data_IF_864838874966
#
_entry.id   IF_864838874966
#
_cell.length_a   1.000
_cell.length_b   1.000
_cell.length_c   1.000
_cell.angle_alpha   90.00
_cell.angle_beta   90.00
_cell.angle_gamma   90.00
#
_symmetry.space_group_name_H-M   'P 1'
#
loop_
_entity.id
_entity.type
_entity.pdbx_description
1 polymer ?
#
# COMPACT_ATOMS: atom_id res chain seq x y z
N UNK A 1 -26.05 -1.42 -9.32
CA UNK A 1 -24.42 -2.53 -8.95
C UNK A 1 -23.59 -1.49 -8.35
N UNK A 2 -23.00 -2.03 -7.31
CA UNK A 2 -22.22 -1.18 -6.53
C UNK A 2 -20.72 -1.98 -7.15
N UNK A 3 -20.20 -0.21 -7.25
CA UNK A 3 -18.97 -0.31 -7.42
C UNK A 3 -17.53 0.16 -6.15
N UNK A 4 -16.82 -1.14 -6.03
CA UNK A 4 -15.94 -0.85 -5.18
C UNK A 4 -14.65 -0.25 -5.12
N UNK A 5 -14.59 0.58 -4.37
CA UNK A 5 -13.48 1.70 -4.29
C UNK A 5 -11.99 1.10 -4.95
N UNK A 6 -11.14 1.62 -5.37
CA UNK A 6 -9.68 1.39 -6.26
C UNK A 6 -8.69 1.43 -5.10
N UNK A 7 -8.07 0.75 -4.77
CA UNK A 7 -6.92 1.01 -3.58
C UNK A 7 -5.79 0.48 -4.34
N UNK A 8 -4.83 1.98 -3.82
CA UNK A 8 -3.32 1.54 -4.35
C UNK A 8 -2.64 1.18 -2.81
N UNK A 9 -1.80 0.27 -3.01
CA UNK A 9 -0.63 -0.10 -2.30
C UNK A 9 0.60 0.39 -2.35
N UNK A 10 1.09 1.12 -1.83
CA UNK A 10 2.23 2.02 -2.35
C UNK A 10 3.06 0.95 -1.31
N UNK A 11 3.98 0.68 -1.85
CA UNK A 11 5.26 -0.27 -1.63
C UNK A 11 4.72 -1.99 -1.35
N UNK A 12 3.78 -1.72 -2.79
CA UNK A 12 3.23 -3.33 -3.07
C UNK A 12 3.97 -4.35 -3.17
N UNK A 13 5.23 -4.65 -3.28
CA UNK A 13 5.99 -5.14 -3.48
C UNK A 13 6.59 -6.16 -2.71
N UNK A 14 6.57 -5.28 -1.18
CA UNK A 14 7.20 -5.42 0.14
C UNK A 14 6.05 -7.06 0.58
N UNK A 15 7.00 -7.18 1.78
CA UNK A 15 6.04 -8.20 2.24
C UNK A 15 4.28 -7.65 2.54
N UNK A 16 4.46 -6.66 4.05
CA UNK A 16 3.32 -6.20 4.19
C UNK A 16 2.58 -5.85 3.25
N UNK A 17 2.76 -4.92 1.78
CA UNK A 17 1.89 -4.30 0.79
C UNK A 17 1.62 -5.76 0.50
N UNK A 18 2.24 -6.95 -0.35
CA UNK A 18 1.98 -7.98 -1.51
C UNK A 18 0.57 -8.64 -0.26
N UNK A 19 1.35 -9.06 1.16
CA UNK A 19 -0.23 -9.39 2.03
C UNK A 19 -0.96 -8.58 1.65
N UNK A 20 -1.40 -7.26 1.79
CA UNK A 20 -2.82 -6.92 2.01
C UNK A 20 -3.08 -6.81 0.81
N UNK A 21 -2.55 -6.30 -0.34
CA UNK A 21 -2.91 -6.17 -1.62
C UNK A 21 -3.71 -7.73 -2.01
N UNK A 22 -3.24 -9.22 -2.02
CA UNK A 22 -3.94 -10.43 -1.71
C UNK A 22 -5.00 -10.58 -1.13
N UNK A 23 -4.99 -10.08 0.23
CA UNK A 23 -6.27 -10.18 1.08
C UNK A 23 -7.89 -9.10 0.48
N UNK A 24 -7.27 -7.97 -0.04
CA UNK A 24 -8.15 -7.00 -0.82
C UNK A 24 -9.05 -7.56 -2.30
N UNK A 25 -7.91 -8.11 -3.03
CA UNK A 25 -7.91 -8.49 -4.24
C UNK A 25 -9.21 -9.29 -3.87
N UNK A 26 -8.73 -10.55 -2.91
CA UNK A 26 -9.77 -11.86 -2.34
C UNK A 26 -10.86 -11.25 -2.26
N UNK A 27 -11.20 -10.04 -1.51
CA UNK A 27 -12.18 -9.59 -1.12
C UNK A 27 -13.25 -8.97 -2.89
N UNK A 28 -12.51 -8.26 -3.36
CA UNK A 28 -13.10 -8.18 -4.77
C UNK A 28 -12.69 -6.75 -5.17
N UNK A 29 -11.79 -5.92 -4.15
CA UNK A 29 -11.42 -4.53 -4.76
C UNK A 29 -10.56 -5.21 -5.69
N UNK A 30 -10.77 -3.58 -6.77
CA UNK A 30 -9.28 -3.43 -7.61
C UNK A 30 -8.08 -2.88 -7.20
N UNK A 31 -6.92 -3.28 -7.30
CA UNK A 31 -5.57 -3.22 -6.77
C UNK A 31 -4.84 -2.62 -7.34
N UNK A 32 -4.27 -1.51 -6.83
CA UNK A 32 -2.88 -1.16 -8.09
C UNK A 32 -2.13 -0.84 -7.11
N UNK A 33 -0.68 -1.84 -7.23
CA UNK A 33 0.36 -1.84 -6.69
C UNK A 33 1.53 -0.68 -6.95
N UNK A 34 1.81 0.01 -6.36
CA UNK A 34 2.67 0.88 -6.31
C UNK A 34 4.22 0.86 -5.60
N UNK A 35 5.43 1.03 -6.70
CA UNK A 35 6.49 0.76 -6.61
C UNK A 35 7.48 1.70 -7.16
N UNK A 36 8.58 2.30 -6.58
CA UNK A 36 9.40 3.16 -7.19
C UNK A 36 10.05 2.21 -8.99
N UNK A 37 9.75 1.13 -8.83
CA UNK A 37 9.91 0.61 -10.45
C UNK A 37 8.50 0.00 -11.03
N UNK A 38 8.00 0.73 -11.93
CA UNK A 38 6.82 -0.01 -12.97
C UNK A 38 6.60 -1.09 -13.03
N UNK A 39 8.52 -1.40 -13.39
CA UNK A 39 7.96 -3.24 -13.96
C UNK A 39 8.20 -3.52 -12.93
N UNK A 40 8.55 -3.50 -11.57
CA UNK A 40 8.70 -4.52 -10.26
C UNK A 40 7.20 -4.76 -10.11
N UNK A 41 6.73 -2.96 -10.29
CA UNK A 41 5.01 -3.25 -9.72
C UNK A 41 4.22 -4.46 -10.60
N UNK A 42 4.46 -3.94 -11.88
CA UNK A 42 3.76 -4.84 -13.19
C UNK A 42 3.62 -6.58 -12.87
N UNK A 43 5.31 -6.22 -12.12
CA UNK A 43 5.64 -8.16 -12.09
C UNK A 43 4.97 -8.72 -11.13
N UNK A 44 5.10 -7.92 -10.27
CA UNK A 44 4.56 -8.15 -8.49
C UNK A 44 2.69 -8.39 -9.17
N UNK A 45 1.99 -7.69 -9.58
CA UNK A 45 0.71 -7.66 -9.69
C UNK A 45 0.21 -8.72 -10.60
N UNK A 46 1.11 -9.22 -11.37
CA UNK A 46 1.43 -10.71 -12.32
C UNK A 46 1.47 -11.59 -11.40
N UNK A 47 2.42 -12.03 -10.48
CA UNK A 47 2.66 -12.76 -10.44
C UNK A 47 1.49 -13.27 -8.79
N UNK A 48 0.70 -12.27 -8.54
CA UNK A 48 -0.52 -12.45 -7.40
C UNK A 48 -1.73 -13.33 -8.43
N UNK A 49 -1.92 -13.00 -9.76
CA UNK A 49 -2.53 -13.97 -10.63
C UNK A 49 -4.07 -13.64 -10.29
N UNK A 50 -4.19 -12.14 -10.12
CA UNK A 50 -5.74 -11.68 -10.36
C UNK A 50 -5.69 -10.47 -11.28
N UNK A 51 -7.07 -10.56 -11.54
CA UNK A 51 -6.99 -9.77 -12.60
C UNK A 51 -7.74 -8.38 -11.83
N UNK A 52 -8.00 -8.09 -10.96
CA UNK A 52 -8.14 -6.78 -10.27
C UNK A 52 -7.03 -6.52 -9.90
N UNK A 53 -5.97 -6.73 -10.01
CA UNK A 53 -4.46 -6.22 -9.40
C UNK A 53 -3.43 -6.30 -10.51
N UNK A 54 -3.35 -4.59 -10.71
CA UNK A 54 -2.33 -3.90 -11.91
C UNK A 54 -1.25 -3.53 -10.87
N UNK A 55 -0.16 -2.83 -11.58
CA UNK A 55 0.74 -2.39 -10.96
C UNK A 55 1.72 -1.10 -11.49
N UNK A 56 1.65 -0.36 -11.00
CA UNK A 56 2.51 1.29 -11.64
C UNK A 56 3.31 1.83 -10.74
N UNK A 57 4.03 3.25 -11.26
CA UNK A 57 4.74 3.50 -10.10
C UNK A 57 4.75 4.38 -8.97
N UNK A 58 4.68 4.68 -8.05
CA UNK A 58 3.77 5.17 -6.91
C UNK A 58 3.36 6.20 -7.02
N UNK A 59 3.52 7.22 -8.06
CA UNK A 59 2.48 8.31 -8.40
C UNK A 59 1.42 8.11 -8.78
N UNK A 60 1.67 7.15 -9.76
CA UNK A 60 0.69 6.76 -11.00
C UNK A 60 -0.71 5.77 -10.23
N UNK A 61 0.24 4.88 -9.31
CA UNK A 61 -0.70 4.04 -8.51
C UNK A 61 -1.53 4.76 -7.74
N UNK A 62 -1.04 6.17 -6.64
CA UNK A 62 -2.04 6.77 -6.05
C UNK A 62 -2.76 7.84 -6.45
N UNK A 63 -2.37 8.13 -7.77
CA UNK A 63 -3.38 9.20 -8.49
C UNK A 63 -4.63 8.17 -8.87
N UNK A 64 -4.44 7.02 -9.43
CA UNK A 64 -5.76 6.26 -9.99
C UNK A 64 -6.76 5.33 -8.66
N UNK A 65 -6.25 5.60 -7.46
CA UNK A 65 -6.83 5.30 -6.82
C UNK A 65 -7.50 6.17 -5.91
N UNK A 66 -8.64 5.95 -5.10
CA UNK A 66 -9.27 6.25 -4.56
C UNK A 66 -8.89 5.92 -2.64
N UNK A 67 -8.65 5.00 -2.70
CA UNK A 67 -8.22 4.91 -1.16
C UNK A 67 -6.29 4.45 -1.41
N UNK A 68 -5.55 5.18 -0.39
CA UNK A 68 -4.24 5.08 -0.91
C UNK A 68 -3.60 4.46 0.33
N UNK A 69 -2.81 3.34 0.33
CA UNK A 69 -2.47 2.64 1.43
C UNK A 69 -0.95 2.83 1.68
N UNK A 70 -0.39 3.25 2.74
CA UNK A 70 1.08 3.18 2.09
C UNK A 70 1.54 1.99 3.38
N UNK A 71 2.78 1.32 2.61
CA UNK A 71 3.04 -0.18 3.23
C UNK A 71 4.75 0.27 2.62
N UNK A 72 5.47 0.69 3.80
CA UNK A 72 6.68 1.45 3.18
C UNK A 72 7.45 0.55 4.50
N UNK A 73 8.91 0.43 4.85
CA UNK A 73 9.58 0.57 5.59
C UNK A 73 9.30 2.13 6.51
N UNK A 74 9.56 2.53 7.79
CA UNK A 74 9.50 3.40 8.12
C UNK A 74 10.77 4.29 7.64
N UNK A 75 11.80 4.01 7.37
CA UNK A 75 12.86 4.43 6.85
C UNK A 75 12.60 5.34 5.17
N UNK A 76 11.80 4.71 4.72
CA UNK A 76 11.29 5.34 3.25
C UNK A 76 10.39 6.40 3.24
N UNK A 77 9.11 6.14 4.38
CA UNK A 77 7.97 6.83 4.77
C UNK A 77 7.97 8.45 4.09
N UNK A 78 8.58 8.91 4.93
CA UNK A 78 8.62 10.69 4.48
C UNK A 78 8.82 10.99 3.13
N UNK A 79 9.89 10.20 1.98
CA UNK A 79 10.22 10.70 1.06
C UNK A 79 9.08 10.11 -0.15
N UNK A 80 8.65 9.14 0.62
CA UNK A 80 7.07 8.45 -0.10
C UNK A 80 5.75 9.12 0.03
N UNK A 81 5.51 9.43 1.26
CA UNK A 81 4.83 10.64 1.38
C UNK A 81 4.52 12.22 0.30
N UNK A 82 6.10 12.51 0.19
CA UNK A 82 6.25 13.39 -0.19
C UNK A 82 6.22 13.30 -2.08
N UNK A 83 6.26 12.20 -2.56
CA UNK A 83 6.31 12.03 -3.51
C UNK A 83 4.87 11.59 -4.06
N UNK A 84 3.90 10.93 -3.30
CA UNK A 84 2.28 11.23 -3.41
C UNK A 84 1.51 12.17 -3.48
N UNK A 85 2.48 12.84 -2.86
CA UNK A 85 1.31 14.48 -1.80
C UNK A 85 0.76 14.92 -3.09
N UNK A 86 1.50 15.69 -4.14
CA UNK A 86 0.80 16.09 -4.88
C UNK A 86 -0.77 15.20 -5.98
N UNK A 87 -0.99 13.88 -5.93
CA UNK A 87 -1.95 13.40 -6.40
C UNK A 87 -3.07 12.75 -4.87
N UNK A 88 -2.45 13.08 -4.06
CA UNK A 88 -3.85 11.94 -2.66
C UNK A 88 -4.71 13.57 -2.36
N UNK A 89 -4.79 14.55 -2.82
CA UNK A 89 -5.69 15.44 -2.69
C UNK A 89 -7.26 15.28 -2.23
N UNK A 90 -7.51 14.91 -1.72
CA UNK A 90 -9.33 14.72 -1.11
C UNK A 90 -9.18 13.25 -1.44
N UNK A 91 -8.24 12.31 -1.18
CA UNK A 91 -8.52 11.03 -1.09
C UNK A 91 -7.93 10.21 0.43
N UNK A 92 -8.27 9.16 0.59
CA UNK A 92 -8.21 8.86 1.48
C UNK A 92 -6.54 8.06 2.20
N UNK A 93 -5.87 8.04 2.88
CA UNK A 93 -4.71 7.76 2.98
C UNK A 93 -4.57 7.38 4.27
N UNK A 94 -4.17 5.84 4.11
CA UNK A 94 -3.73 4.85 5.14
C UNK A 94 -2.66 4.58 5.40
N UNK A 95 -2.23 4.98 6.49
CA UNK A 95 -0.87 4.62 7.01
C UNK A 95 -0.55 3.55 7.94
N UNK A 96 0.49 2.49 6.91
CA UNK A 96 0.78 1.23 7.45
C UNK A 96 2.03 1.08 7.71
N UNK A 97 2.96 1.87 7.99
CA UNK A 97 4.30 2.08 8.45
C UNK A 97 4.86 0.97 9.19
N UNK A 98 5.69 0.25 8.70
CA UNK A 98 6.41 -1.08 9.15
C UNK A 98 7.29 -0.70 10.04
N UNK A 99 8.16 -1.33 11.18
CA UNK A 99 9.20 -0.69 12.06
C UNK A 99 10.15 -1.63 11.85
N UNK A 100 11.56 -1.06 11.83
CA UNK A 100 12.50 -1.52 11.26
C UNK A 100 13.22 -2.52 12.76
N UNK A 101 12.27 -2.55 13.44
CA UNK A 101 12.76 -2.95 15.10
C UNK A 101 11.66 -3.54 15.59
N UNK A 102 11.38 -4.90 15.05
CA UNK A 102 10.09 -4.93 15.23
C UNK A 102 9.93 -6.18 16.80
N UNK A 103 10.61 -6.98 17.01
CA UNK A 103 10.77 -7.24 18.62
C UNK A 103 10.19 -6.19 19.82
N UNK A 104 11.13 -5.18 19.68
CA UNK A 104 10.74 -4.15 20.48
C UNK A 104 9.43 -3.27 20.76
N UNK A 105 8.89 -3.06 19.19
CA UNK A 105 7.45 -2.42 19.32
C UNK A 105 6.57 -3.77 19.63
N UNK A 106 6.77 -4.87 19.19
CA UNK A 106 5.65 -5.67 20.31
C UNK A 106 5.21 -5.88 21.31
N UNK A 107 6.40 -5.32 22.54
CA UNK A 107 6.74 -5.03 23.48
C UNK A 107 5.62 -3.90 24.23
N UNK A 108 5.61 -2.91 23.23
CA UNK A 108 4.94 -2.09 23.71
C UNK A 108 3.49 -2.11 23.79
N UNK A 109 3.54 -1.59 23.92
CA UNK A 109 2.61 -1.19 23.44
C UNK A 109 1.40 -0.64 24.00
N UNK A 110 1.86 -2.11 24.12
CA UNK A 110 0.98 -1.53 24.23
C UNK A 110 0.52 -1.02 24.37
N UNK A 111 0.61 -0.60 24.85
CA UNK A 111 -0.06 -0.32 25.45
C UNK A 111 -0.97 0.32 25.38
N UNK A 112 -0.56 0.33 26.00
CA UNK A 112 -1.84 0.63 26.26
C UNK A 112 -1.76 1.26 25.99
N UNK A 113 -1.75 0.81 25.95
CA UNK A 113 -2.44 1.15 25.75
C UNK A 113 -3.35 1.55 26.14
N UNK A 114 -2.12 1.26 26.09
CA UNK A 114 -2.76 1.46 25.99
C UNK A 114 -3.37 1.42 26.55
N UNK A 115 -3.43 1.57 26.51
CA UNK A 115 -4.57 2.14 26.65
C UNK A 115 -4.49 2.40 26.86
#
# INVERSE_FOLDING_TARGET
>A
MEKRPTIAVIGGTGDLGSALAKRWAAAGYPIVLGSRSKQKAQAAAEAMNARSVTGDDNRAAAAAADIVVVAVPYASHEAILNEIKPVVAGKIVIDAVVPLVPPKVSVVNQRPSVP
#
